data_IF_275199549241
#
_entry.id   IF_275199549241
#
_cell.length_a   1.000
_cell.length_b   1.000
_cell.length_c   1.000
_cell.angle_alpha   90.00
_cell.angle_beta   90.00
_cell.angle_gamma   90.00
#
_symmetry.space_group_name_H-M   'P 1'
#
loop_
_entity.id
_entity.type
_entity.pdbx_description
1 polymer ?
#
# COMPACT_ATOMS: atom_id res chain seq x y z
N UNK A 1 -15.52 5.73 7.68
CA UNK A 1 -14.41 5.47 6.96
C UNK A 1 -14.59 5.14 6.07
N UNK A 2 -13.64 5.72 4.63
CA UNK A 2 -13.66 4.88 3.58
C UNK A 2 -12.72 4.19 3.29
N UNK A 3 -12.55 3.02 2.40
CA UNK A 3 -11.36 2.16 2.42
C UNK A 3 -9.97 3.24 1.51
N UNK A 4 -10.47 3.68 0.53
CA UNK A 4 -9.68 4.72 0.24
C UNK A 4 -8.92 5.50 1.44
N UNK A 5 -9.41 6.31 2.84
CA UNK A 5 -9.09 6.79 3.70
C UNK A 5 -8.34 6.04 4.36
N UNK A 6 -8.70 4.79 4.88
CA UNK A 6 -8.17 4.01 5.35
C UNK A 6 -6.72 3.44 5.07
N UNK A 7 -6.82 3.22 3.72
CA UNK A 7 -5.36 2.91 3.11
C UNK A 7 -4.26 4.09 3.30
N UNK A 8 -5.06 5.52 3.11
CA UNK A 8 -4.16 6.44 3.23
C UNK A 8 -3.32 6.64 4.93
N UNK A 9 -4.16 6.42 5.41
CA UNK A 9 -3.56 6.46 6.89
C UNK A 9 -2.98 5.40 7.42
N UNK A 10 -2.68 4.34 6.75
CA UNK A 10 -1.68 3.12 6.77
C UNK A 10 -0.52 4.01 5.73
N UNK A 11 -0.89 4.30 4.65
CA UNK A 11 0.77 4.85 4.42
C UNK A 11 1.15 5.99 4.77
N UNK A 12 0.51 6.76 5.26
CA UNK A 12 0.84 8.12 6.04
C UNK A 12 1.74 7.64 7.17
N UNK A 13 1.50 7.13 7.71
CA UNK A 13 2.31 6.05 9.08
C UNK A 13 3.47 6.02 8.46
N UNK A 14 3.76 5.36 7.17
CA UNK A 14 5.43 5.28 6.51
C UNK A 14 5.89 6.51 6.26
N UNK A 15 5.04 7.58 5.75
CA UNK A 15 5.92 8.79 5.50
C UNK A 15 6.25 10.04 6.46
N UNK A 16 5.22 9.72 7.51
CA UNK A 16 5.84 10.06 8.96
C UNK A 16 7.12 9.28 9.21
N UNK A 17 7.69 8.13 8.37
CA UNK A 17 8.73 8.41 8.95
C UNK A 17 9.89 8.06 7.31
N UNK A 18 9.02 8.58 6.63
CA UNK A 18 10.13 8.75 5.39
C UNK A 18 11.92 9.14 5.29
N UNK A 19 12.42 9.82 6.11
CA UNK A 19 13.45 10.02 6.85
C UNK A 19 14.69 8.38 6.79
N UNK A 20 13.97 7.78 7.22
CA UNK A 20 14.67 6.23 8.02
C UNK A 20 14.37 5.27 6.91
N UNK A 21 13.89 5.36 5.64
CA UNK A 21 13.58 4.56 4.59
C UNK A 21 14.56 4.87 3.17
N UNK A 22 14.99 3.57 2.67
CA UNK A 22 15.84 3.87 1.35
C UNK A 22 15.00 4.70 0.69
N UNK A 23 15.83 6.18 -0.15
CA UNK A 23 15.18 6.47 -1.06
C UNK A 23 14.34 6.19 -2.53
N UNK A 24 14.33 5.33 -2.42
CA UNK A 24 13.47 3.97 -3.61
C UNK A 24 12.32 4.13 -3.16
N UNK A 25 12.68 3.63 -1.63
CA UNK A 25 11.18 2.96 -0.90
C UNK A 25 9.82 4.37 -0.54
N UNK A 26 10.54 5.40 0.03
CA UNK A 26 9.86 6.51 0.01
C UNK A 26 9.98 7.12 -1.51
N UNK A 27 10.31 7.18 -2.48
CA UNK A 27 9.27 7.36 -4.03
C UNK A 27 8.57 6.68 -4.55
N UNK A 28 8.89 5.37 -3.90
CA UNK A 28 6.96 4.75 -4.47
C UNK A 28 5.96 5.08 -3.31
N UNK A 29 6.70 4.93 -1.76
CA UNK A 29 5.81 5.56 -1.27
C UNK A 29 4.69 6.81 -1.52
N UNK A 30 5.40 7.68 -1.65
CA UNK A 30 4.69 9.09 -2.41
C UNK A 30 4.20 8.87 -3.26
N UNK A 31 4.50 7.97 -4.88
CA UNK A 31 3.92 7.91 -5.42
C UNK A 31 2.71 6.91 -5.75
N UNK A 32 2.40 5.93 -5.07
CA UNK A 32 1.75 5.16 -4.50
C UNK A 32 0.62 6.02 -3.69
N UNK A 33 0.61 7.18 -2.98
CA UNK A 33 0.06 7.86 -2.25
C UNK A 33 -0.54 9.20 -3.19
N UNK A 34 0.00 9.68 -4.37
CA UNK A 34 -0.29 10.22 -5.12
C UNK A 34 -1.56 9.65 -6.40
N UNK A 35 -0.93 8.42 -6.93
CA UNK A 35 -2.24 7.52 -7.53
C UNK A 35 -3.33 7.71 -7.02
N UNK A 36 -3.03 7.12 -5.26
CA UNK A 36 -4.58 6.75 -4.69
C UNK A 36 -5.41 8.33 -4.52
N UNK A 37 -4.57 9.48 -4.23
CA UNK A 37 -5.01 10.34 -3.35
C UNK A 37 -6.34 11.15 -5.13
N UNK A 38 -5.09 11.21 -6.12
CA UNK A 38 -5.92 11.55 -7.76
C UNK A 38 -6.59 10.78 -7.81
N UNK A 39 -7.30 9.91 -7.36
CA UNK A 39 -8.90 9.01 -7.76
C UNK A 39 -9.62 9.21 -6.79
N UNK A 40 -11.15 9.44 -7.23
CA UNK A 40 -11.89 9.54 -6.60
C UNK A 40 -12.45 8.30 -5.60
N UNK A 41 -13.40 8.29 -4.73
CA UNK A 41 -13.73 7.03 -3.75
C UNK A 41 -14.32 6.32 -4.25
N UNK A 42 -15.27 6.71 -5.13
CA UNK A 42 -16.23 6.07 -6.21
C UNK A 42 -15.16 5.21 -7.30
N UNK A 43 -14.01 5.51 -7.83
CA UNK A 43 -13.31 5.04 -8.79
C UNK A 43 -12.16 3.89 -8.35
N UNK A 44 -11.97 4.51 -6.67
CA UNK A 44 -10.70 3.76 -6.17
C UNK A 44 -11.78 2.21 -5.89
N UNK A 45 -13.23 2.91 -5.04
CA UNK A 45 -13.72 1.61 -4.96
C UNK A 45 -14.10 0.22 -6.09
N UNK A 46 -14.65 0.90 -7.41
CA UNK A 46 -14.47 0.15 -8.33
C UNK A 46 -13.03 -0.29 -8.61
N UNK A 47 -12.10 0.14 -8.92
CA UNK A 47 -10.91 -0.91 -9.23
C UNK A 47 -10.32 -1.99 -8.07
N UNK A 48 -10.86 -1.46 -6.52
CA UNK A 48 -10.58 -2.59 -5.60
C UNK A 48 -11.53 -3.85 -5.62
N UNK A 49 -12.70 -3.12 -5.84
CA UNK A 49 -13.39 -4.64 -6.11
C UNK A 49 -13.25 -5.61 -7.36
N UNK A 50 -12.31 -5.01 -8.02
CA UNK A 50 -12.13 -5.66 -9.29
C UNK A 50 -13.30 -6.72 -10.01
N UNK A 51 -14.36 -4.95 -9.98
CA UNK A 51 -15.55 -5.44 -11.11
C UNK A 51 -14.81 -5.49 -12.43
N UNK A 52 -14.53 -6.34 -12.96
CA UNK A 52 -14.03 -6.84 -14.29
C UNK A 52 -15.34 -5.89 -15.31
N UNK A 53 -15.24 -4.45 -15.58
CA UNK A 53 -16.44 -4.19 -16.22
C UNK A 53 -16.04 -4.03 -18.04
N UNK A 54 -14.65 -4.37 -18.18
CA UNK A 54 -14.21 -4.36 -19.47
C UNK A 54 -13.02 -5.75 -19.52
N UNK A 55 -13.52 -6.06 -20.76
CA UNK A 55 -13.16 -7.72 -21.65
C UNK A 55 -11.62 -7.17 -21.83
N UNK A 56 -10.97 -8.51 -22.12
CA UNK A 56 -9.33 -8.51 -20.96
C UNK A 56 -8.82 -8.31 -22.88
N UNK A 57 -9.38 -8.17 -23.64
CA UNK A 57 -8.49 -7.49 -25.18
C UNK A 57 -8.03 -6.30 -25.19
N UNK A 58 -8.45 -5.15 -24.15
CA UNK A 58 -7.77 -3.79 -24.45
C UNK A 58 -7.47 -3.31 -22.92
N UNK A 59 -6.92 -4.04 -21.93
CA UNK A 59 -6.24 -3.15 -20.68
C UNK A 59 -4.73 -2.66 -20.76
N UNK A 60 -4.40 -1.82 -21.11
CA UNK A 60 -3.03 -1.25 -21.20
C UNK A 60 -2.56 -2.21 -19.93
N UNK A 61 -1.01 -2.83 -19.22
CA UNK A 61 -0.49 -3.09 -18.90
C UNK A 61 -0.51 -1.73 -17.89
N UNK A 62 -1.70 -1.68 -16.51
CA UNK A 62 -2.19 -0.42 -15.52
C UNK A 62 -0.73 -0.33 -14.73
N UNK A 63 0.54 0.09 -14.77
CA UNK A 63 1.34 0.43 -14.13
C UNK A 63 1.14 1.33 -13.02
N UNK A 64 0.32 2.21 -13.07
CA UNK A 64 -0.04 2.80 -12.38
C UNK A 64 -1.74 2.40 -11.58
N UNK A 65 -2.09 1.39 -11.80
CA UNK A 65 -3.02 0.62 -10.87
C UNK A 65 -2.80 0.01 -9.18
N UNK A 66 -3.74 1.02 -8.52
CA UNK A 66 -2.94 0.80 -7.06
C UNK A 66 -3.11 -0.35 -6.14
N UNK A 67 -3.41 -1.44 -6.72
CA UNK A 67 -3.38 -2.57 -6.09
C UNK A 67 -1.90 -3.17 -6.88
N UNK A 68 -1.54 -2.93 -7.91
CA UNK A 68 0.13 -3.52 -7.83
C UNK A 68 0.92 -2.47 -7.38
N UNK A 69 0.89 -1.05 -7.16
CA UNK A 69 1.84 -0.53 -6.54
C UNK A 69 1.98 -0.39 -5.31
N UNK A 70 0.96 -1.03 -4.49
CA UNK A 70 0.49 -1.36 -3.07
C UNK A 70 1.06 -2.71 -3.23
N UNK A 71 1.31 -3.58 -4.04
CA UNK A 71 1.88 -5.00 -3.59
C UNK A 71 3.21 -5.06 -4.04
N UNK A 72 4.23 -4.40 -4.76
CA UNK A 72 5.26 -3.93 -5.06
C UNK A 72 5.50 -3.20 -3.90
N UNK A 73 5.33 -2.36 -3.43
CA UNK A 73 6.07 -1.69 -2.04
C UNK A 73 5.55 -2.68 -0.71
N UNK A 74 4.53 -3.58 -0.68
CA UNK A 74 4.29 -4.52 0.24
C UNK A 74 5.65 -4.71 0.84
N UNK A 75 6.40 -5.63 0.47
CA UNK A 75 7.70 -6.32 0.52
C UNK A 75 8.38 -5.45 1.45
N UNK A 76 8.93 -3.78 0.66
CA UNK A 76 9.61 -3.35 1.23
C UNK A 76 9.39 -2.51 2.12
N UNK A 77 8.11 -2.04 2.27
CA UNK A 77 7.75 -1.94 3.37
C UNK A 77 7.63 -2.89 5.04
N UNK A 78 7.51 -4.15 5.06
CA UNK A 78 7.38 -4.75 5.77
C UNK A 78 9.03 -5.11 6.42
N UNK A 79 9.93 -4.68 5.32
CA UNK A 79 11.07 -4.91 5.93
C UNK A 79 12.00 -3.69 6.60
N UNK A 80 10.83 -2.64 6.03
CA UNK A 80 11.40 -1.36 6.58
C UNK A 80 10.93 -1.53 8.06
N UNK A 81 9.56 -2.20 7.90
CA UNK A 81 9.06 -1.90 9.75
C UNK A 81 9.65 -3.05 10.98
N UNK A 82 10.08 -4.13 10.28
CA UNK A 82 11.16 -5.42 10.49
C UNK A 82 12.50 -4.74 10.95
N UNK A 83 12.86 -3.90 9.91
CA UNK A 83 14.69 -3.76 10.18
C UNK A 83 14.61 -2.06 11.57
N UNK A 84 13.53 -1.57 11.51
CA UNK A 84 13.16 -0.38 12.37
C UNK A 84 14.23 -0.41 14.25
N UNK A 85 15.02 0.18 14.29
CA UNK A 85 15.54 0.21 15.69
C UNK A 85 14.95 0.49 16.94
N UNK A 86 14.12 1.13 16.79
CA UNK A 86 12.86 1.86 17.42
C UNK A 86 11.74 1.02 17.86
N UNK A 87 11.47 -0.31 18.92
CA UNK A 87 10.89 -1.13 19.40
C UNK A 87 9.52 0.00 19.17
N UNK A 88 9.39 0.77 19.43
CA UNK A 88 7.94 1.30 19.66
C UNK A 88 6.97 1.81 18.40
N UNK A 89 8.26 2.24 17.16
CA UNK A 89 7.84 2.77 16.25
C UNK A 89 8.19 1.58 15.15
N UNK A 90 8.76 0.61 15.26
CA UNK A 90 8.68 -0.37 14.70
C UNK A 90 7.47 -1.35 15.16
N UNK A 91 6.56 -0.71 16.48
CA UNK A 91 5.37 -1.53 16.16
C UNK A 91 4.39 -1.13 15.42
N UNK A 92 4.17 0.42 15.75
CA UNK A 92 3.66 1.37 15.05
C UNK A 92 3.59 0.84 12.96
N UNK A 93 5.17 1.17 13.06
CA UNK A 93 4.98 0.56 11.40
C UNK A 93 4.43 -0.43 11.41
N UNK A 94 4.96 -1.99 11.96
CA UNK A 94 4.24 -3.64 11.78
C UNK A 94 2.39 -3.68 11.76
N UNK A 95 1.99 -2.69 12.49
CA UNK A 95 0.86 -1.94 12.47
C UNK A 95 0.28 -1.89 11.51
N UNK A 96 1.15 -0.78 11.01
CA UNK A 96 0.21 0.24 9.07
C UNK A 96 0.53 -1.21 8.38
N UNK A 97 1.98 -2.10 8.42
CA UNK A 97 1.87 -3.52 7.33
C UNK A 97 0.95 -4.33 7.35
N UNK A 98 0.07 -4.69 8.89
CA UNK A 98 -0.73 -5.50 8.77
C UNK A 98 -2.09 -4.90 8.50
N UNK A 99 -2.46 -3.82 8.22
CA UNK A 99 -3.58 -2.86 7.93
C UNK A 99 -3.51 -2.98 5.99
N UNK A 100 -2.05 -2.99 6.09
CA UNK A 100 -1.80 -2.87 4.39
C UNK A 100 -2.28 -4.46 3.69
N UNK A 101 -2.15 -5.16 4.43
CA UNK A 101 -1.73 -6.77 4.21
C UNK A 101 -3.69 -7.46 4.35
N UNK A 102 -4.20 -6.43 5.41
CA UNK A 102 -5.33 -6.86 5.51
C UNK A 102 -6.35 -6.39 4.30
N UNK A 103 -6.13 -5.27 3.87
CA UNK A 103 -6.74 -4.35 2.83
C UNK A 103 -6.06 -5.03 1.64
N UNK A 104 -4.91 -5.88 1.04
CA UNK A 104 -4.65 -6.35 -0.02
C UNK A 104 -4.64 -8.12 -0.14
N UNK A 105 -5.72 -8.66 1.22
CA UNK A 105 -6.05 -9.66 0.71
C UNK A 105 -4.77 -11.04 1.26
N UNK A 106 -3.82 -10.42 0.99
CA UNK A 106 -2.42 -11.24 1.19
C UNK A 106 -3.00 -12.11 2.47
N UNK A 107 -3.28 -13.63 1.81
CA UNK A 107 -2.99 -14.80 3.17
C UNK A 107 -1.60 -14.64 3.87
N UNK A 108 -2.08 -14.99 5.28
CA UNK A 108 -0.93 -14.90 6.57
C UNK A 108 -0.19 -16.09 5.65
N UNK A 109 1.16 -14.96 5.61
CA UNK A 109 2.54 -16.31 5.59
C UNK A 109 2.09 -17.45 6.89
N UNK A 110 1.99 -18.39 6.86
CA UNK A 110 2.60 -19.08 7.93
C UNK A 110 4.05 -19.28 8.11
N UNK A 111 4.21 -18.35 9.09
CA UNK A 111 5.81 -18.64 8.88
C UNK A 111 5.81 -20.26 10.06
N UNK A 112 6.33 -21.40 9.42
CA UNK A 112 6.61 -22.29 10.31
C UNK A 112 7.55 -22.58 10.88
#
# INVERSE_FOLDING_TARGET
MSKKQYLLSALQLFAQHADQMPPAVERKLQHAMQVIEAQTEASFADQYNMVVTQTADRQPLQEDHPLYLLQDLYSELEEVAKSHPDTKRQNELLSAVNRLRGFLEIPDRYYP
#
